data_IF_301058906739
#
_entry.id   IF_301058906739
#
_cell.length_a   1.000
_cell.length_b   1.000
_cell.length_c   1.000
_cell.angle_alpha   90.00
_cell.angle_beta   90.00
_cell.angle_gamma   90.00
#
_symmetry.space_group_name_H-M   'P 1'
#
loop_
_entity.id
_entity.type
_entity.pdbx_description
1 polymer ?
#
# COMPACT_ATOMS: atom_id res chain seq x y z
N UNK A 1 23.06 39.10 -13.21
CA UNK A 1 23.75 38.14 -11.98
C UNK A 1 22.93 38.26 -11.07
N UNK A 2 21.73 36.93 -11.25
CA UNK A 2 20.36 37.37 -10.37
C UNK A 2 21.23 36.09 -9.04
N UNK A 3 20.93 37.47 -7.97
CA UNK A 3 21.60 36.64 -6.13
C UNK A 3 20.61 35.30 -6.17
N UNK A 4 21.18 34.30 -5.75
CA UNK A 4 20.80 33.34 -5.31
C UNK A 4 20.01 33.51 -4.38
N UNK A 5 18.52 33.41 -4.82
CA UNK A 5 17.57 33.33 -3.53
C UNK A 5 17.78 32.76 -2.58
N UNK A 6 17.25 33.29 -1.64
CA UNK A 6 17.35 32.45 0.21
C UNK A 6 16.98 31.62 0.12
N UNK A 7 17.80 30.05 0.73
CA UNK A 7 16.66 29.34 0.83
C UNK A 7 15.07 29.02 1.88
N UNK A 8 14.05 28.84 1.16
CA UNK A 8 12.66 29.02 1.63
C UNK A 8 12.54 28.31 3.18
N UNK A 9 12.36 28.97 4.00
CA UNK A 9 12.11 28.07 4.90
C UNK A 9 10.22 27.23 5.43
N UNK A 10 10.09 27.51 4.05
CA UNK A 10 8.45 26.37 3.77
C UNK A 10 8.85 25.29 3.88
N UNK A 11 7.73 24.48 4.80
CA UNK A 11 7.60 23.42 5.37
C UNK A 11 6.43 23.17 4.66
N UNK A 12 6.81 21.96 3.32
CA UNK A 12 5.63 21.14 2.52
C UNK A 12 4.94 19.79 3.27
N UNK A 13 3.86 19.25 3.04
CA UNK A 13 3.50 18.42 3.72
C UNK A 13 2.58 17.72 2.77
N UNK A 14 2.40 16.12 2.78
CA UNK A 14 1.86 15.45 2.08
C UNK A 14 1.42 14.20 3.06
N UNK A 15 0.15 13.67 2.88
CA UNK A 15 -0.65 12.14 3.23
C UNK A 15 -0.57 11.58 2.24
N UNK A 16 -0.08 10.11 2.69
CA UNK A 16 -0.48 9.03 1.54
C UNK A 16 -1.01 7.77 2.07
N UNK A 17 -2.18 6.98 1.88
CA UNK A 17 -2.84 6.32 2.57
C UNK A 17 -1.96 4.81 2.26
N UNK A 18 -2.84 3.75 3.31
CA UNK A 18 -2.35 2.25 2.91
C UNK A 18 -3.28 1.88 2.34
N UNK A 19 -3.26 0.58 1.37
CA UNK A 19 -4.14 -0.07 0.76
C UNK A 19 -4.03 -1.30 1.47
N UNK A 20 -5.47 -2.27 0.75
CA UNK A 20 -5.28 -3.64 0.93
C UNK A 20 -5.86 -4.06 0.01
N UNK A 21 -5.82 -5.37 -0.82
CA UNK A 21 -6.10 -6.18 -1.69
C UNK A 21 -7.51 -6.48 -1.85
N UNK A 22 -8.58 -6.11 -2.32
CA UNK A 22 -9.70 -7.35 -2.21
C UNK A 22 -9.71 -8.25 -3.12
N UNK A 23 -9.24 -8.34 -4.21
CA UNK A 23 -8.88 -9.32 -4.76
C UNK A 23 -7.51 -9.18 -4.94
N UNK A 24 -6.60 -10.41 -5.63
CA UNK A 24 -5.64 -10.84 -5.84
C UNK A 24 -5.37 -12.23 -6.69
N UNK A 25 -5.69 -12.05 -7.89
CA UNK A 25 -5.53 -13.38 -8.90
C UNK A 25 -3.77 -12.94 -9.61
N UNK A 26 -3.29 -14.07 -9.25
CA UNK A 26 -1.81 -14.25 -9.75
C UNK A 26 -1.94 -15.31 -11.09
N UNK A 27 -1.00 -15.21 -12.55
CA UNK A 27 -1.40 -15.67 -13.41
C UNK A 27 -0.31 -16.93 -13.33
N UNK A 28 0.08 -17.57 -14.44
CA UNK A 28 1.26 -18.17 -14.26
C UNK A 28 2.56 -17.49 -14.45
N UNK A 29 4.29 -18.32 -13.89
CA UNK A 29 4.97 -17.69 -14.01
C UNK A 29 5.17 -16.98 -15.55
N UNK A 30 5.89 -16.00 -15.46
CA UNK A 30 6.64 -15.70 -17.19
C UNK A 30 7.75 -16.05 -17.06
N UNK A 31 8.45 -15.56 -18.64
CA UNK A 31 9.54 -16.08 -18.86
C UNK A 31 10.55 -14.66 -18.47
N UNK A 32 10.10 -13.69 -17.76
CA UNK A 32 10.66 -12.35 -17.10
C UNK A 32 10.91 -12.82 -15.82
N UNK A 33 10.18 -13.79 -15.43
CA UNK A 33 10.29 -14.26 -13.48
C UNK A 33 9.59 -13.15 -13.20
N UNK A 34 8.38 -13.22 -13.69
CA UNK A 34 7.00 -11.96 -13.14
C UNK A 34 5.83 -12.74 -13.35
N UNK A 35 4.78 -12.66 -12.49
CA UNK A 35 3.56 -13.27 -12.68
C UNK A 35 2.60 -11.73 -13.49
N UNK A 36 1.69 -12.37 -14.19
CA UNK A 36 0.49 -11.61 -14.73
C UNK A 36 -0.43 -11.17 -13.40
N UNK A 37 -0.99 -10.07 -12.73
CA UNK A 37 -1.74 -10.13 -11.69
C UNK A 37 -2.93 -9.50 -12.20
N UNK A 38 -4.06 -9.81 -11.56
CA UNK A 38 -5.45 -8.91 -11.93
C UNK A 38 -5.73 -8.44 -10.41
N UNK A 39 -5.72 -7.20 -9.84
CA UNK A 39 -5.72 -7.07 -8.06
C UNK A 39 -6.26 -5.88 -8.22
N UNK A 40 -7.57 -5.85 -7.29
CA UNK A 40 -8.66 -4.99 -7.03
C UNK A 40 -8.14 -4.45 -6.05
N UNK A 41 -7.40 -2.95 -5.31
CA UNK A 41 -7.06 -2.48 -4.62
C UNK A 41 -7.69 -1.44 -3.95
N UNK A 42 -7.65 -1.31 -2.93
CA UNK A 42 -8.35 -0.30 -2.19
C UNK A 42 -7.74 0.83 -1.13
N UNK A 43 -7.76 2.16 -1.09
CA UNK A 43 -6.81 2.65 -0.07
C UNK A 43 -7.83 2.54 1.37
N UNK A 44 -7.04 3.35 2.22
CA UNK A 44 -7.79 2.53 3.60
C UNK A 44 -7.43 4.57 4.32
N UNK A 45 -8.49 4.73 5.30
CA UNK A 45 -7.89 6.00 5.87
C UNK A 45 -6.75 6.13 6.83
N UNK A 46 -6.07 5.22 6.54
CA UNK A 46 -4.76 5.14 7.53
C UNK A 46 -3.55 5.50 6.48
N UNK A 47 -2.64 6.94 6.97
CA UNK A 47 -1.84 7.47 5.98
C UNK A 47 -0.61 7.70 6.97
N UNK A 48 0.46 8.06 6.26
CA UNK A 48 1.75 8.78 7.17
C UNK A 48 2.03 10.14 6.50
N UNK A 49 2.50 10.86 7.27
CA UNK A 49 2.66 12.01 6.92
C UNK A 49 4.26 12.33 6.12
N UNK A 50 4.82 12.29 5.03
CA UNK A 50 5.63 13.19 4.16
C UNK A 50 5.31 14.78 4.50
N UNK A 51 6.90 14.87 4.98
CA UNK A 51 7.33 16.48 4.88
C UNK A 51 8.76 16.91 4.16
N UNK A 52 8.54 17.97 3.39
CA UNK A 52 10.01 18.41 3.20
C UNK A 52 10.33 19.85 3.11
N UNK A 53 11.14 20.28 3.13
CA UNK A 53 11.80 21.28 2.99
C UNK A 53 13.16 21.29 2.23
N UNK A 54 12.81 22.35 1.57
CA UNK A 54 14.30 22.51 0.52
C UNK A 54 15.82 22.89 1.64
N UNK A 55 17.02 22.19 1.52
CA UNK A 55 18.03 22.41 2.43
C UNK A 55 18.94 22.21 1.34
N UNK A 56 20.14 22.69 1.50
CA UNK A 56 21.45 22.60 0.72
C UNK A 56 21.91 21.20 1.30
N UNK A 57 21.94 20.56 2.16
CA UNK A 57 21.91 19.85 3.35
C UNK A 57 20.99 18.01 2.57
N UNK A 58 21.33 17.20 2.68
CA UNK A 58 20.91 15.67 2.60
C UNK A 58 20.53 15.32 4.02
N UNK A 59 19.28 15.59 4.20
CA UNK A 59 18.53 14.98 5.63
C UNK A 59 16.95 13.84 5.36
N UNK A 60 16.94 12.68 5.81
CA UNK A 60 16.22 11.67 5.57
C UNK A 60 15.72 11.33 7.22
N UNK A 61 14.49 11.29 7.57
CA UNK A 61 14.26 11.15 8.66
C UNK A 61 12.82 10.65 9.48
N UNK A 62 12.97 9.48 10.25
CA UNK A 62 11.70 8.85 9.91
C UNK A 62 11.24 8.63 11.98
N UNK A 63 10.23 9.14 11.81
CA UNK A 63 9.59 8.91 12.96
C UNK A 63 7.95 8.19 12.78
N UNK A 64 7.19 8.49 14.28
CA UNK A 64 6.17 8.11 14.06
C UNK A 64 6.35 6.43 15.02
N UNK A 65 5.11 5.45 15.40
CA UNK A 65 4.43 4.27 16.03
C UNK A 65 5.82 2.93 15.35
N UNK A 66 5.65 3.27 13.78
CA UNK A 66 5.95 2.05 12.72
C UNK A 66 7.51 2.67 11.97
N UNK A 67 8.49 3.41 12.46
CA UNK A 67 9.21 4.02 12.32
C UNK A 67 10.71 2.93 11.79
N UNK A 68 10.29 1.95 12.82
CA UNK A 68 11.24 0.87 13.66
C UNK A 68 11.63 -0.22 12.37
N UNK A 69 13.30 -0.38 11.60
CA UNK A 69 13.06 -0.84 10.37
C UNK A 69 13.14 -0.28 8.93
N UNK A 70 12.49 0.97 9.02
CA UNK A 70 12.55 1.69 7.89
C UNK A 70 13.65 2.46 7.59
N UNK A 71 14.24 2.21 6.71
CA UNK A 71 15.66 3.33 6.29
C UNK A 71 15.45 4.33 6.19
N UNK A 72 16.74 4.98 7.15
CA UNK A 72 16.39 6.52 7.12
C UNK A 72 17.48 6.94 6.64
N UNK A 73 17.70 6.93 4.90
CA UNK A 73 19.14 7.34 4.28
C UNK A 73 18.17 7.21 3.04
N UNK A 74 19.22 7.91 1.72
CA UNK A 74 19.27 8.03 0.30
C UNK A 74 18.61 6.85 -0.19
N UNK A 75 18.76 5.63 0.31
CA UNK A 75 18.07 4.37 -0.29
C UNK A 75 16.36 3.96 0.03
N UNK A 76 16.23 5.01 0.75
CA UNK A 76 14.74 5.20 1.15
C UNK A 76 13.73 5.52 -0.17
N UNK A 77 12.68 4.58 -0.13
CA UNK A 77 11.99 4.82 -1.48
C UNK A 77 11.23 5.91 -1.91
N UNK A 78 11.31 6.75 -0.69
CA UNK A 78 11.08 7.59 -0.70
C UNK A 78 11.30 9.20 -1.08
N UNK A 79 13.07 9.04 -0.41
CA UNK A 79 13.78 10.17 -0.89
C UNK A 79 14.22 9.45 -2.83
N UNK A 80 14.40 8.48 -3.02
CA UNK A 80 14.52 8.20 -4.27
C UNK A 80 13.07 9.08 -5.09
N UNK A 81 12.06 8.75 -5.19
CA UNK A 81 10.96 9.97 -5.40
C UNK A 81 11.45 11.32 -5.42
N UNK A 82 12.18 12.02 -4.44
CA UNK A 82 12.40 13.12 -4.64
C UNK A 82 13.42 13.04 -5.74
N UNK A 83 14.48 12.61 -5.57
CA UNK A 83 15.72 12.44 -6.53
C UNK A 83 15.09 12.27 -8.25
N UNK A 84 13.94 11.47 -8.63
CA UNK A 84 13.47 11.11 -9.73
C UNK A 84 12.78 12.43 -10.17
N UNK A 85 11.74 13.33 -8.56
CA UNK A 85 11.57 14.89 -9.84
C UNK A 85 12.24 15.60 -9.87
N UNK A 86 13.50 15.50 -8.76
CA UNK A 86 14.64 16.65 -9.18
C UNK A 86 15.73 16.55 -10.20
N UNK A 87 15.18 15.35 -10.93
CA UNK A 87 16.51 14.83 -12.27
C UNK A 87 15.34 15.34 -13.20
N UNK A 88 14.18 15.10 -13.18
CA UNK A 88 12.95 15.31 -14.21
C UNK A 88 12.93 17.12 -14.62
N UNK A 89 13.15 17.86 -13.18
CA UNK A 89 12.96 19.62 -13.20
C UNK A 89 14.25 20.03 -13.50
N UNK A 90 15.43 19.19 -13.65
CA UNK A 90 17.14 19.45 -13.79
C UNK A 90 17.25 20.37 -12.60
N UNK A 91 17.06 20.01 -11.43
CA UNK A 91 17.35 20.15 -10.34
C UNK A 91 18.29 19.43 -9.32
N UNK A 92 19.37 20.31 -7.97
CA UNK A 92 19.97 19.02 -7.62
C UNK A 92 18.54 18.32 -6.48
N UNK A 93 18.80 16.68 -6.38
CA UNK A 93 18.41 16.34 -5.33
C UNK A 93 18.66 16.80 -4.08
N UNK A 94 18.41 17.78 -3.33
CA UNK A 94 18.84 18.34 -1.75
C UNK A 94 17.75 18.49 -0.94
N UNK A 95 18.12 18.39 0.14
CA UNK A 95 16.98 18.71 1.37
C UNK A 95 16.57 17.75 2.89
N UNK A 96 15.80 18.42 3.57
CA UNK A 96 15.10 17.35 4.27
C UNK A 96 13.74 16.88 3.92
N UNK A 97 14.03 15.72 3.90
CA UNK A 97 12.30 14.45 4.03
C UNK A 97 12.19 13.84 5.60
N UNK A 98 11.19 14.08 5.80
CA UNK A 98 10.59 13.62 7.49
C UNK A 98 9.45 12.50 7.09
N UNK A 99 9.36 11.83 7.36
CA UNK A 99 8.82 10.40 7.18
C UNK A 99 8.15 10.13 8.45
N UNK A 100 6.11 10.37 8.79
CA UNK A 100 5.99 10.59 10.21
C UNK A 100 5.31 9.01 9.67
N UNK A 101 5.64 7.86 10.67
CA UNK A 101 4.93 6.39 9.98
C UNK A 101 3.98 6.26 10.78
N UNK A 102 2.55 5.61 10.60
CA UNK A 102 1.88 5.44 11.48
C UNK A 102 1.21 4.33 10.36
N UNK A 103 1.36 3.92 9.05
CA UNK A 103 1.29 2.60 8.57
C UNK A 103 1.60 1.45 8.75
N UNK A 104 1.50 0.76 9.33
CA UNK A 104 2.26 -0.66 10.23
C UNK A 104 3.30 -0.94 8.65
N UNK A 105 4.48 -1.47 8.98
CA UNK A 105 5.77 -1.08 8.24
C UNK A 105 5.75 -3.13 8.35
N UNK A 106 4.47 -3.83 8.94
CA UNK A 106 4.46 -5.51 8.50
C UNK A 106 4.71 -5.75 7.17
N UNK A 107 4.24 -5.54 5.89
CA UNK A 107 4.05 -5.58 4.73
C UNK A 107 2.78 -5.95 4.33
N UNK A 108 2.05 -5.83 2.73
CA UNK A 108 0.85 -6.37 2.36
C UNK A 108 -0.05 -4.46 2.83
N UNK A 109 0.57 -3.99 3.48
CA UNK A 109 -0.36 -2.25 3.26
C UNK A 109 0.42 -1.25 2.22
N UNK A 110 1.26 -1.47 1.63
CA UNK A 110 2.02 -0.81 0.75
C UNK A 110 2.97 0.77 1.35
N UNK A 111 3.52 0.82 2.87
CA UNK A 111 3.13 1.38 3.38
C UNK A 111 4.53 2.81 2.69
N UNK A 112 5.63 1.72 2.41
CA UNK A 112 6.71 2.45 2.05
C UNK A 112 6.27 2.94 0.59
N UNK A 113 5.30 2.29 -0.61
CA UNK A 113 5.21 2.70 -1.82
C UNK A 113 3.82 3.77 -1.54
N UNK A 114 3.44 4.51 -0.05
CA UNK A 114 2.47 5.16 0.23
C UNK A 114 3.44 6.31 0.36
N UNK A 115 4.86 6.29 1.30
CA UNK A 115 5.83 7.30 1.54
C UNK A 115 6.23 8.07 -0.01
N UNK A 116 6.36 6.84 -0.90
CA UNK A 116 7.43 7.34 -2.09
C UNK A 116 6.11 7.56 -2.97
N UNK A 117 4.99 7.89 -3.36
CA UNK A 117 3.86 8.39 -3.58
C UNK A 117 3.45 9.70 -3.08
N UNK A 118 3.72 10.29 -1.71
CA UNK A 118 3.43 11.33 -0.87
C UNK A 118 4.72 12.22 -1.55
N UNK A 119 5.71 11.50 -1.59
CA UNK A 119 7.24 12.39 -1.74
C UNK A 119 7.14 12.41 -3.33
N UNK A 120 6.96 11.82 -4.39
CA UNK A 120 7.06 12.31 -5.61
C UNK A 120 6.00 13.49 -5.74
N UNK A 121 4.55 13.78 -5.30
CA UNK A 121 3.86 14.65 -5.12
C UNK A 121 4.19 16.02 -4.57
N UNK A 122 4.91 16.03 -3.06
CA UNK A 122 5.30 16.78 -2.20
C UNK A 122 6.29 17.67 -3.13
N UNK A 123 7.72 16.66 -3.92
CA UNK A 123 8.74 17.12 -4.47
C UNK A 123 8.39 18.25 -5.41
N UNK A 124 7.68 17.74 -6.47
CA UNK A 124 7.03 18.24 -7.55
C UNK A 124 6.92 19.56 -7.25
N UNK A 125 5.41 19.65 -6.14
CA UNK A 125 5.35 20.83 -5.84
C UNK A 125 6.05 21.90 -4.91
N UNK A 126 6.79 21.40 -4.45
CA UNK A 126 7.26 22.06 -3.57
C UNK A 126 9.25 22.84 -4.54
N UNK A 127 9.71 21.52 -5.17
CA UNK A 127 11.05 21.78 -6.11
C UNK A 127 10.11 22.78 -7.54
N UNK A 128 9.50 22.69 -7.58
CA UNK A 128 8.38 23.54 -8.82
C UNK A 128 8.42 24.86 -8.63
N UNK A 129 7.70 24.89 -7.35
CA UNK A 129 7.69 26.56 -6.67
C UNK A 129 8.62 27.03 -6.36
N UNK A 130 9.47 26.49 -5.04
CA UNK A 130 10.83 27.09 -5.10
C UNK A 130 11.30 27.50 -5.93
N UNK A 131 11.99 26.95 -7.04
CA UNK A 131 13.13 26.84 -8.46
C UNK A 131 11.95 27.50 -9.69
N UNK A 132 11.19 27.99 -9.17
CA UNK A 132 9.75 28.56 -10.61
C UNK A 132 10.03 27.76 -11.66
N UNK A 133 10.11 26.48 -11.59
CA UNK A 133 9.94 25.41 -12.90
C UNK A 133 8.15 24.96 -13.49
N UNK A 134 8.58 24.70 -14.49
CA UNK A 134 7.06 23.87 -14.91
C UNK A 134 7.27 22.47 -14.23
N UNK A 135 5.60 22.51 -13.10
CA UNK A 135 5.77 20.96 -12.70
C UNK A 135 5.90 19.74 -13.38
N UNK A 136 6.05 18.56 -13.25
CA UNK A 136 6.13 17.54 -14.04
C UNK A 136 4.53 17.16 -14.14
N UNK A 137 4.06 16.59 -14.91
CA UNK A 137 2.56 16.79 -15.52
C UNK A 137 2.20 15.32 -14.61
N UNK A 138 0.62 15.16 -14.35
CA UNK A 138 0.20 13.85 -13.28
C UNK A 138 1.07 12.67 -14.48
N UNK A 139 0.52 12.42 -15.67
CA UNK A 139 0.93 11.50 -16.61
C UNK A 139 2.25 10.48 -16.53
N UNK A 140 3.31 11.76 -16.50
CA UNK A 140 4.81 11.38 -16.02
C UNK A 140 4.74 11.41 -14.58
N UNK A 141 3.60 12.03 -13.11
CA UNK A 141 4.41 11.47 -12.01
C UNK A 141 3.90 9.60 -12.16
N UNK A 142 2.81 9.37 -12.72
CA UNK A 142 2.94 8.31 -12.45
C UNK A 142 3.47 7.00 -13.23
N UNK A 143 4.37 7.76 -14.33
CA UNK A 143 5.35 6.96 -14.85
C UNK A 143 6.88 6.84 -14.18
N UNK A 144 6.60 7.75 -13.14
CA UNK A 144 8.13 8.13 -12.11
C UNK A 144 7.48 6.77 -11.07
N UNK A 145 6.44 7.04 -10.48
CA UNK A 145 5.57 5.88 -9.86
C UNK A 145 5.79 4.54 -10.03
N UNK A 146 5.84 3.95 -11.07
CA UNK A 146 5.73 3.30 -12.09
C UNK A 146 7.05 2.61 -11.91
N UNK A 147 8.12 3.47 -11.94
CA UNK A 147 9.61 2.92 -11.63
C UNK A 147 10.16 2.91 -10.39
N UNK A 148 9.32 3.23 -9.23
CA UNK A 148 9.56 3.35 -8.17
C UNK A 148 8.62 2.06 -7.33
N UNK A 149 8.02 1.53 -7.97
CA UNK A 149 7.55 0.22 -7.54
C UNK A 149 5.87 0.52 -8.02
N UNK A 150 5.64 -1.18 -7.59
CA UNK A 150 4.23 -1.52 -8.38
C UNK A 150 2.98 -1.11 -7.54
N UNK A 151 3.19 -0.92 -6.14
CA UNK A 151 2.16 -0.13 -5.53
C UNK A 151 1.95 1.00 -5.55
N UNK A 152 3.08 2.05 -5.84
CA UNK A 152 3.05 3.78 -6.11
C UNK A 152 2.36 4.09 -6.80
N UNK A 153 2.02 3.81 -8.19
CA UNK A 153 0.89 4.31 -8.89
C UNK A 153 -0.36 3.83 -8.15
N UNK A 154 -0.51 2.79 -7.43
CA UNK A 154 -2.33 3.16 -6.44
C UNK A 154 -2.32 3.92 -5.54
N UNK A 155 -0.77 4.16 -4.53
CA UNK A 155 -0.54 4.97 -3.28
C UNK A 155 -1.13 6.41 -3.82
N UNK A 156 -0.69 6.81 -4.77
CA UNK A 156 -0.73 7.79 -6.07
C UNK A 156 -2.35 8.21 -6.31
N UNK A 157 -2.94 7.43 -6.89
CA UNK A 157 -4.69 7.53 -7.33
C UNK A 157 -5.05 7.59 -6.32
N UNK A 158 -5.12 6.60 -5.09
CA UNK A 158 -5.94 6.29 -4.16
C UNK A 158 -7.51 5.64 -4.82
N UNK A 159 -8.51 5.49 -4.26
CA UNK A 159 -9.43 4.74 -4.79
C UNK A 159 -9.91 3.77 -4.60
N UNK A 160 -10.35 2.93 -4.96
CA UNK A 160 -10.56 2.05 -5.48
C UNK A 160 -9.80 1.16 -7.14
N UNK A 161 -9.17 0.57 -7.62
CA UNK A 161 -8.72 0.55 -8.86
C UNK A 161 -8.35 -1.06 -8.89
N UNK A 162 -8.60 -1.15 -10.37
CA UNK A 162 -8.06 -2.70 -11.07
C UNK A 162 -6.97 -2.62 -11.53
N UNK A 163 -5.68 -3.12 -11.19
CA UNK A 163 -4.49 -2.81 -11.31
C UNK A 163 -3.75 -4.83 -12.01
N UNK A 164 -3.34 -3.82 -13.40
CA UNK A 164 -2.95 -5.50 -14.23
C UNK A 164 -1.54 -5.63 -14.50
N UNK A 165 -0.78 -6.00 -15.54
CA UNK A 165 0.48 -5.98 -15.56
C UNK A 165 1.30 -6.99 -14.04
N UNK A 166 2.00 -5.79 -13.23
CA UNK A 166 2.33 -6.62 -12.22
C UNK A 166 2.02 -5.49 -11.09
N UNK A 167 0.59 -5.36 -11.40
CA UNK A 167 -0.10 -4.40 -10.48
C UNK A 167 -0.14 -2.49 -10.83
N UNK A 168 0.63 -2.19 -11.64
CA UNK A 168 0.96 -1.03 -11.56
C UNK A 168 -0.12 -0.72 -13.24
N UNK A 169 -0.63 -0.77 -13.69
CA UNK A 169 -1.62 -0.46 -14.74
C UNK A 169 -2.86 -0.45 -14.07
N UNK A 170 -3.64 0.70 -14.00
CA UNK A 170 -4.56 0.60 -13.29
C UNK A 170 -5.84 1.36 -14.11
N UNK A 171 -6.92 1.03 -13.17
CA UNK A 171 -8.24 1.51 -14.32
C UNK A 171 -8.90 2.03 -13.27
N UNK A 172 -9.67 3.05 -12.42
CA UNK A 172 -10.37 3.32 -11.74
C UNK A 172 -11.79 2.43 -12.01
N UNK A 173 -11.69 2.59 -10.51
CA UNK A 173 -13.66 1.35 -10.29
C UNK A 173 -14.53 1.96 -9.72
N UNK A 174 -15.43 2.00 -10.06
CA UNK A 174 -16.45 2.34 -9.11
C UNK A 174 -16.98 1.67 -8.23
N UNK A 175 -16.66 2.26 -6.59
CA UNK A 175 -16.88 2.15 -5.18
C UNK A 175 -18.28 2.64 -4.45
N UNK A 176 -19.62 2.32 -3.80
CA UNK A 176 -20.49 2.84 -3.65
C UNK A 176 -20.35 2.89 -2.08
N UNK A 177 -19.97 1.53 -1.54
CA UNK A 177 -19.49 1.33 -0.31
C UNK A 177 -18.81 2.22 0.25
N UNK A 178 -19.23 1.95 2.06
CA UNK A 178 -17.65 2.41 2.84
C UNK A 178 -17.88 1.17 3.82
N UNK A 179 -16.89 0.79 3.33
CA UNK A 179 -15.96 -0.74 4.18
C UNK A 179 -14.91 -0.43 4.99
N UNK A 180 -15.75 -1.19 6.47
CA UNK A 180 -14.86 -1.17 7.35
C UNK A 180 -14.51 -2.38 7.81
N UNK A 181 -12.83 -2.19 8.07
CA UNK A 181 -11.76 -3.23 8.38
C UNK A 181 -11.20 -3.24 9.54
N UNK A 182 -10.76 -4.50 9.90
CA UNK A 182 -10.02 -4.70 11.32
C UNK A 182 -8.61 -5.72 10.41
N UNK A 183 -7.69 -4.54 10.87
CA UNK A 183 -6.41 -4.85 10.80
C UNK A 183 -5.18 -5.67 11.42
N UNK A 184 -4.81 -6.65 10.93
CA UNK A 184 -4.04 -7.56 12.32
C UNK A 184 -2.55 -7.34 11.64
N UNK A 185 -1.43 -6.71 12.09
CA UNK A 185 0.02 -6.95 11.55
C UNK A 185 0.86 -8.15 12.24
N UNK A 186 1.37 -8.33 12.08
CA UNK A 186 2.42 -9.44 12.84
C UNK A 186 3.73 -8.97 12.59
N UNK A 187 4.89 -8.87 13.69
CA UNK A 187 6.01 -8.18 14.03
C UNK A 187 6.95 -8.94 12.62
N UNK A 188 7.25 -10.21 12.58
CA UNK A 188 7.72 -11.27 11.20
C UNK A 188 7.16 -11.13 10.51
N UNK A 189 7.93 -10.17 9.02
CA UNK A 189 7.47 -9.82 7.96
C UNK A 189 7.45 -11.27 6.91
N UNK A 190 6.75 -11.31 5.81
CA UNK A 190 7.07 -12.00 4.33
C UNK A 190 7.87 -11.51 3.71
N UNK A 191 8.32 -12.54 2.76
CA UNK A 191 9.39 -12.26 1.80
C UNK A 191 8.10 -12.23 0.43
N UNK A 192 7.97 -10.94 -0.40
CA UNK A 192 7.13 -11.21 -1.82
C UNK A 192 7.52 -12.21 -2.53
N UNK A 193 8.76 -12.36 -3.10
CA UNK A 193 9.32 -13.03 -3.66
C UNK A 193 9.07 -14.57 -3.42
N UNK A 194 9.54 -14.62 -1.76
CA UNK A 194 9.30 -16.46 -1.38
C UNK A 194 8.32 -16.49 -1.38
N UNK A 195 7.00 -15.61 -1.42
CA UNK A 195 5.26 -16.19 -1.19
C UNK A 195 4.98 -16.24 -2.18
N UNK A 196 5.52 -15.70 -3.85
CA UNK A 196 4.99 -16.10 -5.19
C UNK A 196 5.76 -17.34 -5.65
N UNK A 197 6.93 -17.47 -5.12
CA UNK A 197 7.63 -19.26 -5.15
C UNK A 197 7.08 -20.18 -4.67
N UNK A 198 6.52 -19.94 -3.32
CA UNK A 198 5.65 -20.88 -2.87
C UNK A 198 4.74 -21.07 -3.69
N UNK A 199 3.90 -20.07 -4.24
CA UNK A 199 3.07 -20.48 -4.81
C UNK A 199 2.56 -20.93 -5.97
N UNK A 200 4.55 -20.99 -6.81
CA UNK A 200 4.25 -22.29 -7.85
C UNK A 200 4.95 -23.17 -7.20
N UNK A 201 5.97 -23.45 -5.99
CA UNK A 201 5.40 -24.74 -5.97
C UNK A 201 4.58 -25.20 -5.60
N UNK A 202 3.55 -24.97 -5.36
CA UNK A 202 2.24 -25.55 -4.54
C UNK A 202 1.35 -26.07 -6.26
N UNK A 203 1.19 -24.65 -6.93
CA UNK A 203 1.07 -25.24 -8.08
C UNK A 203 1.49 -26.32 -9.03
N UNK A 204 2.74 -26.42 -9.14
CA UNK A 204 3.48 -27.68 -9.53
C UNK A 204 3.30 -29.23 -8.90
N UNK A 205 2.79 -29.06 -7.75
CA UNK A 205 2.69 -30.06 -6.43
C UNK A 205 1.44 -30.00 -7.03
N UNK A 206 0.43 -29.78 -7.90
CA UNK A 206 -0.96 -29.97 -8.02
C UNK A 206 -1.93 -29.42 -6.61
N UNK A 207 -1.12 -28.95 -5.48
CA UNK A 207 -1.91 -28.55 -4.45
C UNK A 207 -2.29 -26.89 -4.35
N UNK A 208 -1.66 -26.29 -5.44
CA UNK A 208 -2.13 -24.61 -5.33
C UNK A 208 -3.47 -24.68 -6.70
N UNK A 209 -4.33 -23.35 -5.86
CA UNK A 209 -5.27 -22.99 -6.67
C UNK A 209 -4.83 -22.78 -8.37
N UNK A 210 -5.94 -22.61 -8.96
CA UNK A 210 -5.45 -22.07 -10.31
C UNK A 210 -5.68 -20.90 -10.61
N UNK A 211 -5.20 -20.13 -11.29
CA UNK A 211 -5.22 -18.55 -11.51
C UNK A 211 -6.11 -17.71 -11.66
N UNK A 212 -7.26 -17.22 -10.80
CA UNK A 212 -7.64 -16.79 -10.78
C UNK A 212 -7.96 -15.24 -10.60
N UNK A 213 -8.00 -14.63 -12.47
CA UNK A 213 -8.03 -13.63 -13.20
C UNK A 213 -8.85 -12.74 -13.02
N UNK A 214 -10.29 -13.13 -13.15
CA UNK A 214 -11.60 -12.76 -13.34
C UNK A 214 -12.09 -11.68 -12.00
N UNK A 215 -12.16 -10.75 -11.90
CA UNK A 215 -12.35 -9.64 -11.42
C UNK A 215 -14.11 -8.80 -10.97
N UNK A 216 -15.03 -9.96 -12.10
CA UNK A 216 -16.04 -9.24 -12.04
C UNK A 216 -17.22 -9.43 -10.86
N UNK A 217 -16.47 -10.65 -10.16
CA UNK A 217 -17.58 -10.75 -9.01
C UNK A 217 -17.38 -9.17 -7.91
N UNK A 218 -16.11 -9.61 -7.72
CA UNK A 218 -15.71 -8.01 -6.78
C UNK A 218 -15.89 -6.83 -7.62
N UNK A 219 -15.99 -6.49 -8.62
CA UNK A 219 -16.69 -5.65 -9.27
C UNK A 219 -18.28 -5.15 -9.18
N UNK A 220 -19.14 -5.97 -9.08
CA UNK A 220 -20.33 -6.48 -8.71
C UNK A 220 -20.52 -5.63 -7.60
N UNK A 221 -19.81 -6.47 -6.36
CA UNK A 221 -19.98 -6.52 -4.91
C UNK A 221 -20.00 -5.18 -4.61
N UNK A 222 -18.73 -4.11 -5.72
CA UNK A 222 -18.20 -2.96 -5.18
C UNK A 222 -19.27 -1.78 -5.91
N UNK A 223 -19.95 -1.89 -6.45
CA UNK A 223 -21.13 -1.39 -7.26
C UNK A 223 -22.41 -1.56 -6.56
N UNK A 224 -22.77 -2.54 -5.87
CA UNK A 224 -23.77 -2.93 -4.97
C UNK A 224 -23.96 -1.80 -3.76
N UNK A 225 -22.34 -2.27 -2.95
CA UNK A 225 -21.97 -1.30 -1.88
C UNK A 225 -22.32 -1.94 -0.02
N UNK A 226 -22.63 -3.59 -0.91
CA UNK A 226 -23.21 -4.13 0.45
C UNK A 226 -21.65 -5.33 0.71
N UNK A 227 -21.37 -5.02 1.97
CA UNK A 227 -19.95 -5.40 2.36
C UNK A 227 -20.15 -6.24 2.77
N UNK A 228 -21.53 -7.49 2.54
CA UNK A 228 -21.38 -9.17 2.68
C UNK A 228 -21.05 -9.74 1.20
N UNK A 229 -22.10 -8.59 0.35
CA UNK A 229 -21.22 -9.04 -0.94
C UNK A 229 -20.00 -9.12 -1.16
N UNK A 230 -19.51 -8.25 -0.87
CA UNK A 230 -18.08 -7.95 -0.80
C UNK A 230 -17.07 -8.86 -0.87
N UNK A 231 -17.46 -9.37 1.10
CA UNK A 231 -17.12 -10.11 1.43
C UNK A 231 -16.86 -11.98 0.58
N UNK A 232 -18.14 -11.75 0.09
CA UNK A 232 -17.92 -13.12 -0.55
C UNK A 232 -17.27 -13.16 -2.22
N UNK A 233 -17.14 -11.70 -2.37
CA UNK A 233 -15.92 -11.53 -3.51
C UNK A 233 -14.63 -11.89 -3.15
N UNK A 234 -14.20 -11.40 -1.86
CA UNK A 234 -12.78 -11.57 -1.83
C UNK A 234 -11.83 -12.29 -2.16
N UNK A 235 -11.00 -12.50 -2.55
CA UNK A 235 -9.94 -13.49 -3.07
C UNK A 235 -8.37 -13.15 -3.46
N UNK A 236 -7.87 -13.84 -2.94
CA UNK A 236 -6.45 -13.95 -2.76
C UNK A 236 -5.74 -14.90 -3.15
N UNK A 237 -4.86 -15.28 -4.67
CA UNK A 237 -4.45 -16.59 -5.10
C UNK A 237 -2.97 -16.70 -3.69
N UNK A 238 -2.64 -16.02 -3.56
CA UNK A 238 -0.90 -15.67 -2.62
C UNK A 238 -1.50 -16.79 -1.41
N UNK A 239 -2.92 -16.30 -0.79
CA UNK A 239 -2.92 -16.87 0.55
C UNK A 239 -2.73 -18.14 0.94
N UNK A 240 -3.08 -19.32 -0.18
CA UNK A 240 -2.68 -20.63 0.51
C UNK A 240 -0.79 -20.84 0.66
N UNK A 241 -0.13 -19.99 0.02
CA UNK A 241 1.43 -19.97 -0.06
C UNK A 241 1.83 -19.08 1.38
N UNK A 242 1.19 -17.98 1.58
CA UNK A 242 1.58 -17.39 2.87
C UNK A 242 1.26 -18.01 4.21
N UNK A 243 -0.26 -18.78 3.81
CA UNK A 243 -0.88 -19.71 4.91
C UNK A 243 0.66 -21.18 5.04
N UNK A 244 1.12 -21.30 4.08
CA UNK A 244 1.89 -22.62 4.18
C UNK A 244 3.54 -22.20 4.89
N UNK A 245 3.64 -21.10 4.54
CA UNK A 245 4.58 -20.68 5.30
C UNK A 245 4.80 -19.94 6.61
N UNK A 246 3.62 -19.48 7.21
CA UNK A 246 3.30 -19.28 8.38
C UNK A 246 1.90 -19.45 8.61
N UNK A 247 2.03 -21.09 9.37
CA UNK A 247 0.62 -21.45 9.73
C UNK A 247 -0.36 -20.71 10.70
N UNK A 248 0.47 -19.84 11.55
CA UNK A 248 -0.11 -19.15 12.45
C UNK A 248 -1.11 -18.07 11.94
N UNK A 249 -1.20 -17.77 10.59
CA UNK A 249 -2.33 -16.59 9.99
C UNK A 249 -3.58 -17.42 9.95
N UNK A 250 -3.43 -18.72 10.09
CA UNK A 250 -4.87 -19.26 9.46
C UNK A 250 -5.42 -19.39 10.76
N UNK A 251 -4.89 -19.30 12.60
CA UNK A 251 -5.32 -19.27 13.52
C UNK A 251 -5.77 -17.78 13.63
N UNK A 252 -5.16 -16.94 13.11
CA UNK A 252 -5.38 -15.29 13.25
C UNK A 252 -6.91 -15.07 12.24
N UNK A 253 -6.95 -15.59 11.10
CA UNK A 253 -7.88 -15.55 10.42
C UNK A 253 -9.09 -16.37 10.70
N UNK A 254 -8.89 -17.57 11.72
CA UNK A 254 -10.27 -18.10 11.89
C UNK A 254 -11.21 -17.37 13.13
N UNK A 255 -9.68 -16.76 14.33
CA UNK A 255 -10.49 -16.15 14.90
C UNK A 255 -11.01 -14.95 14.50
N UNK A 256 -10.90 -14.32 13.91
CA UNK A 256 -11.33 -13.03 13.73
C UNK A 256 -12.66 -13.42 12.81
N UNK A 257 -12.69 -14.32 12.10
CA UNK A 257 -13.93 -14.82 11.60
C UNK A 257 -15.11 -15.54 12.59
N UNK A 258 -14.39 -16.11 13.27
CA UNK A 258 -15.17 -16.46 14.40
C UNK A 258 -15.64 -15.43 15.37
N UNK A 259 -14.86 -14.58 15.33
CA UNK A 259 -15.38 -13.02 16.13
C UNK A 259 -16.23 -12.25 15.59
N UNK A 260 -16.87 -12.18 14.53
CA UNK A 260 -17.63 -11.73 13.80
C UNK A 260 -17.43 -11.16 12.49
N UNK A 261 -16.02 -11.30 12.05
CA UNK A 261 -15.86 -10.27 10.84
C UNK A 261 -16.80 -11.63 9.53
N UNK A 262 -17.37 -10.44 8.71
CA UNK A 262 -17.92 -11.15 7.86
C UNK A 262 -16.70 -11.81 6.54
N UNK A 263 -15.80 -11.83 6.81
CA UNK A 263 -14.04 -12.26 5.97
C UNK A 263 -12.82 -11.92 6.41
N UNK A 264 -12.29 -12.76 6.52
CA UNK A 264 -10.81 -12.43 6.80
C UNK A 264 -10.07 -13.14 5.46
N UNK A 265 -8.76 -12.27 4.96
CA UNK A 265 -8.23 -12.52 4.09
C UNK A 265 -6.58 -11.26 4.10
N UNK A 266 -5.65 -12.38 3.81
CA UNK A 266 -4.26 -12.06 3.82
C UNK A 266 -4.24 -11.06 2.92
N UNK A 267 -3.70 -9.92 3.12
CA UNK A 267 -3.04 -8.58 2.62
C UNK A 267 -2.07 -8.67 1.60
N UNK A 268 -2.01 -8.77 0.34
CA UNK A 268 -1.20 -8.99 -0.78
C UNK A 268 -0.22 -10.31 -0.44
N UNK A 269 0.73 -10.17 -0.27
CA UNK A 269 1.47 -11.41 0.04
C UNK A 269 1.94 -11.44 1.66
N UNK A 270 1.14 -10.82 2.18
CA UNK A 270 1.26 -10.85 4.09
C UNK A 270 1.85 -10.55 4.46
N UNK A 271 2.59 -10.51 5.65
CA UNK A 271 1.64 -11.38 6.59
C UNK A 271 0.47 -10.83 7.50
N UNK A 272 0.40 -9.47 6.70
CA UNK A 272 -0.80 -8.51 7.49
C UNK A 272 -2.29 -9.55 6.71
N UNK A 273 -3.21 -9.46 8.26
CA UNK A 273 -4.46 -9.99 7.95
C UNK A 273 -5.63 -8.67 7.76
N UNK A 274 -6.90 -9.05 6.72
CA UNK A 274 -7.40 -7.72 6.98
C UNK A 274 -9.07 -8.54 7.16
N UNK A 275 -9.45 -7.53 7.68
CA UNK A 275 -10.99 -8.29 7.84
C UNK A 275 -12.11 -7.15 7.79
N UNK A 276 -13.14 -7.73 7.07
CA UNK A 276 -14.40 -7.04 6.52
C UNK A 276 -15.06 -7.27 7.53
N UNK A 277 -15.10 -6.32 8.31
CA UNK A 277 -16.55 -6.09 9.09
C UNK A 277 -17.55 -5.37 8.81
N UNK A 278 -19.30 -5.40 9.19
CA UNK A 278 -19.99 -5.03 9.20
C UNK A 278 -20.38 -3.30 9.31
N UNK A 279 -19.84 -3.43 10.59
CA UNK A 279 -19.54 -2.38 11.72
C UNK A 279 -18.24 -1.93 12.22
N UNK A 280 -18.08 -0.53 12.96
CA UNK A 280 -16.81 -0.15 13.49
C UNK A 280 -16.91 -1.30 15.37
N UNK A 281 -18.16 -1.35 15.56
CA UNK A 281 -18.17 -2.12 17.11
C UNK A 281 -17.47 -3.77 16.20
N UNK A 282 -18.33 -4.03 15.69
CA UNK A 282 -17.84 -5.52 14.63
C UNK A 282 -16.01 -5.69 14.92
N UNK A 283 -15.64 -4.59 13.90
CA UNK A 283 -14.39 -4.34 13.67
C UNK A 283 -13.51 -3.98 15.52
N UNK A 284 -13.91 -3.64 16.14
CA UNK A 284 -13.15 -3.29 17.21
C UNK A 284 -13.09 -4.77 17.98
N UNK A 285 -14.11 -5.55 18.01
CA UNK A 285 -14.26 -6.99 18.65
C UNK A 285 -13.38 -8.08 17.90
N UNK A 286 -13.38 -7.63 16.73
CA UNK A 286 -11.95 -8.92 15.92
C UNK A 286 -10.92 -8.28 16.49
N UNK A 287 -10.25 -7.04 16.39
CA UNK A 287 -9.16 -6.70 16.90
C UNK A 287 -9.13 -7.09 18.05
N UNK A 288 -10.00 -7.18 19.17
CA UNK A 288 -9.99 -7.32 21.23
C UNK A 288 -9.49 -8.42 20.53
N UNK A 289 -10.47 -9.85 20.02
CA UNK A 289 -10.28 -10.73 20.19
C UNK A 289 -9.33 -11.71 19.79
N UNK A 290 -8.76 -11.30 18.30
CA UNK A 290 -7.61 -11.91 17.70
C UNK A 290 -6.10 -11.37 18.50
N UNK A 291 -6.21 -9.95 19.31
CA UNK A 291 -5.14 -9.71 19.69
C UNK A 291 -4.81 -10.37 21.17
N UNK A 292 -5.92 -10.87 21.51
CA UNK A 292 -5.65 -11.65 23.12
C UNK A 292 -5.43 -13.12 23.09
N UNK A 293 -5.75 -13.47 21.51
CA UNK A 293 -5.37 -14.97 21.51
C UNK A 293 -4.29 -14.65 20.68
N UNK A 294 -3.42 -13.70 19.88
CA UNK A 294 -2.64 -13.73 19.28
C UNK A 294 -1.22 -12.52 19.70
N UNK A 295 -0.35 -13.13 20.72
CA UNK A 295 0.75 -12.74 21.18
C UNK A 295 1.59 -11.72 20.26
N UNK A 296 1.75 -10.78 20.28
CA UNK A 296 2.90 -9.98 19.44
C UNK A 296 2.36 -9.44 17.99
N UNK A 297 0.61 -9.63 18.23
CA UNK A 297 0.35 -8.98 16.48
C UNK A 297 0.15 -7.47 17.36
N UNK A 298 0.05 -6.57 16.24
CA UNK A 298 -0.47 -5.21 16.31
C UNK A 298 -2.30 -4.75 15.66
N UNK A 299 -2.98 -4.00 15.93
CA UNK A 299 -3.62 -4.12 15.00
C UNK A 299 -4.33 -2.70 14.91
N UNK A 300 -5.29 -2.69 14.05
CA UNK A 300 -5.96 -0.90 13.76
C UNK A 300 -7.44 -1.71 13.19
N UNK A 301 -8.48 -0.68 13.36
CA UNK A 301 -9.43 -0.40 12.38
C UNK A 301 -9.43 0.94 11.76
N UNK A 302 -9.66 0.47 10.09
CA UNK A 302 -9.36 1.58 8.99
C UNK A 302 -10.85 1.39 8.14
N UNK A 303 -11.03 2.45 7.37
CA UNK A 303 -12.33 2.83 6.39
C UNK A 303 -11.74 2.88 5.02
N UNK A 304 -12.56 1.99 4.27
CA UNK A 304 -11.96 2.56 2.70
C UNK A 304 -13.26 2.35 1.92
N UNK A 305 -13.16 3.45 0.81
CA UNK A 305 -12.01 3.76 -0.03
C UNK A 305 -11.96 5.23 0.84
N UNK A 306 -10.32 5.28 0.57
CA UNK A 306 -9.56 6.96 1.06
C UNK A 306 -8.96 7.13 -0.42
N UNK A 307 -8.78 8.61 -0.26
CA UNK A 307 -7.95 9.59 -1.32
C UNK A 307 -6.29 8.36 -1.65
N UNK A 308 -6.13 9.08 -2.83
CA UNK A 308 -4.37 8.63 -2.77
C UNK A 308 -3.74 9.80 -2.11
N UNK A 309 -2.09 10.13 -2.67
CA UNK A 309 -1.59 11.22 -2.23
C UNK A 309 -2.11 12.80 -2.44
N UNK A 310 -1.96 13.11 -0.75
CA UNK A 310 -2.85 14.49 -0.92
C UNK A 310 -1.69 15.71 -0.34
N UNK A 311 -1.25 16.59 -1.11
CA UNK A 311 -0.62 17.69 0.00
C UNK A 311 -1.74 18.43 0.86
N UNK A 312 -1.15 18.80 1.86
CA UNK A 312 -2.03 18.98 2.53
C UNK A 312 -1.63 21.35 3.77
#
# INVERSE_FOLDING_TARGET
>A
MSQPLAPSSQLWQARAHAKVNLHLGVGEAREDGFHELATVFQALDVHDVVSYRWSEDITVEVTGRHAKGVPATTDNLAWRAVELVAQRLMLPATGILTMEKNIPAAGGMAGGSADAAAALLLANHALSTEFSREPVTEEKLVELASELGSDVPFTLMGGTALGRGRGELLTSMMSRGRYIWAIITNAEGLSTPTVFHKLDELRAAGRGSSPHLDTEAVGQALISGDPRELAAALHNDLQPAALSLRPDLRKILDTGEAAGALKGIVSGSGPTCAFLCEDEETACEVVAQVCADNRGTRSLVATGPASGATLV
#
